data_IF_221868544359
#
_entry.id   IF_221868544359
#
_cell.length_a   1.000
_cell.length_b   1.000
_cell.length_c   1.000
_cell.angle_alpha   90.00
_cell.angle_beta   90.00
_cell.angle_gamma   90.00
#
_symmetry.space_group_name_H-M   'P 1'
#
loop_
_entity.id
_entity.type
_entity.pdbx_description
1 polymer ?
#
# COMPACT_ATOMS: atom_id res chain seq x y z
N UNK A 1 14.61 2.56 12.01
CA UNK A 1 13.66 2.01 11.09
C UNK A 1 13.44 0.43 11.67
N UNK A 2 14.36 -0.46 11.51
CA UNK A 2 14.22 -1.81 12.11
C UNK A 2 13.53 -2.13 13.35
N UNK A 3 13.97 -1.58 14.58
CA UNK A 3 13.50 -1.49 16.01
C UNK A 3 11.96 -1.04 16.22
N UNK A 4 11.46 -0.52 15.40
CA UNK A 4 9.94 0.26 14.83
C UNK A 4 9.30 -0.93 14.44
N UNK A 5 10.16 -1.31 13.23
CA UNK A 5 9.08 -2.47 12.16
C UNK A 5 9.49 -3.49 13.17
N UNK A 6 10.11 -4.37 13.73
CA UNK A 6 9.92 -5.57 14.61
C UNK A 6 9.23 -5.20 15.75
N UNK A 7 8.46 -4.04 16.16
CA UNK A 7 7.86 -3.97 17.29
C UNK A 7 6.66 -3.88 16.95
N UNK A 8 6.41 -3.12 15.59
CA UNK A 8 5.31 -3.16 14.77
C UNK A 8 4.74 -5.16 14.33
N UNK A 9 5.38 -5.88 13.50
CA UNK A 9 5.04 -6.66 13.37
C UNK A 9 4.80 -7.55 14.77
N UNK A 10 5.52 -7.71 15.88
CA UNK A 10 4.70 -8.93 17.11
C UNK A 10 3.48 -7.76 17.57
N UNK A 11 3.52 -6.75 17.32
CA UNK A 11 2.03 -6.32 17.72
C UNK A 11 0.46 -6.75 16.85
N UNK A 12 0.89 -7.11 15.53
CA UNK A 12 0.09 -7.23 14.40
C UNK A 12 -0.10 -8.83 14.73
N UNK A 13 1.00 -9.90 14.80
CA UNK A 13 1.00 -10.96 15.22
C UNK A 13 0.34 -10.83 16.76
N UNK A 14 0.45 -10.64 17.37
CA UNK A 14 -0.37 -10.72 19.16
C UNK A 14 -1.61 -10.95 18.58
N UNK A 15 -2.32 -9.97 17.50
CA UNK A 15 -3.09 -9.95 17.40
C UNK A 15 -4.21 -10.57 16.30
N UNK A 16 -3.19 -11.17 15.86
CA UNK A 16 -3.25 -12.28 14.27
C UNK A 16 -3.80 -11.25 13.10
N UNK A 17 -3.12 -9.77 13.27
CA UNK A 17 -3.62 -9.16 11.96
C UNK A 17 -2.50 -9.37 11.22
N UNK A 18 -3.12 -9.53 9.76
CA UNK A 18 -2.17 -9.40 8.04
C UNK A 18 -2.12 -8.46 7.83
N UNK A 19 -1.14 -7.71 7.08
CA UNK A 19 -0.99 -6.39 7.17
C UNK A 19 -0.12 -7.11 5.42
N UNK A 20 -0.65 -5.43 4.99
CA UNK A 20 -0.30 -5.22 3.48
C UNK A 20 0.46 -4.36 3.03
N UNK A 21 1.50 -4.00 2.88
CA UNK A 21 1.98 -2.55 2.40
C UNK A 21 2.43 -2.39 1.18
N UNK A 22 1.00 -0.92 0.49
CA UNK A 22 1.11 -1.20 -1.01
C UNK A 22 1.35 0.26 -1.60
N UNK A 23 2.50 -0.05 -2.35
CA UNK A 23 3.43 0.88 -2.59
C UNK A 23 3.12 1.24 -4.39
N UNK A 24 3.50 2.29 -4.93
CA UNK A 24 3.14 2.58 -6.67
C UNK A 24 3.59 3.84 -6.85
N UNK A 25 3.49 4.33 -7.88
CA UNK A 25 3.78 5.49 -8.47
C UNK A 25 2.61 6.52 -7.86
N UNK A 26 2.42 7.50 -7.81
CA UNK A 26 0.86 8.72 -7.77
C UNK A 26 0.54 8.15 -9.50
N UNK A 27 -0.95 8.19 -9.24
CA UNK A 27 -2.31 7.59 -9.72
C UNK A 27 -2.25 6.52 -10.49
N UNK A 28 -1.55 5.59 -9.80
CA UNK A 28 -1.36 4.42 -10.18
C UNK A 28 -3.07 3.53 -9.88
N UNK A 29 -3.64 4.52 -9.22
CA UNK A 29 -5.19 3.66 -8.46
C UNK A 29 -5.04 2.82 -7.32
N UNK A 30 -4.04 2.95 -6.42
CA UNK A 30 -3.69 2.31 -4.79
C UNK A 30 -5.42 2.44 -4.32
N UNK A 31 -5.81 3.54 -4.12
CA UNK A 31 -7.27 4.26 -3.01
C UNK A 31 -7.87 3.38 -3.73
N UNK A 32 -8.46 3.56 -5.27
CA UNK A 32 -9.69 3.28 -5.71
C UNK A 32 -9.74 1.64 -5.64
N UNK A 33 -8.08 0.65 -6.25
CA UNK A 33 -8.55 -0.74 -6.02
C UNK A 33 -8.06 -1.34 -4.70
N UNK A 34 -8.11 -0.38 -3.27
CA UNK A 34 -8.23 -0.51 -1.99
C UNK A 34 -9.67 -0.35 -1.74
N UNK A 35 -10.29 0.91 -2.16
CA UNK A 35 -12.07 0.71 -2.20
C UNK A 35 -12.51 -0.65 -2.38
N UNK A 36 -12.12 -0.69 -3.40
CA UNK A 36 -13.15 -2.04 -4.18
C UNK A 36 -12.46 -3.09 -3.42
N UNK A 37 -11.49 -3.75 -2.97
CA UNK A 37 -10.72 -4.89 -2.34
C UNK A 37 -11.52 -4.64 -0.98
N UNK A 38 -12.01 -3.62 0.25
CA UNK A 38 -12.20 -3.32 0.66
C UNK A 38 -14.14 -3.55 0.79
N UNK A 39 -14.84 -3.37 -0.28
CA UNK A 39 -16.18 -3.85 -0.34
C UNK A 39 -16.60 -5.22 -0.86
N UNK A 40 -15.40 -5.80 -1.83
CA UNK A 40 -15.76 -6.96 -2.00
C UNK A 40 -15.43 -7.91 -0.38
N UNK A 41 -14.64 -7.50 0.25
CA UNK A 41 -14.26 -8.09 1.48
C UNK A 41 -15.33 -7.63 2.89
N UNK A 42 -16.16 -7.01 2.47
CA UNK A 42 -17.46 -6.74 3.34
C UNK A 42 -17.99 -8.15 4.13
N UNK A 43 -18.28 -8.07 5.13
CA UNK A 43 -19.11 -9.34 5.71
C UNK A 43 -18.08 -10.66 5.40
N UNK A 44 -17.10 -10.63 5.11
CA UNK A 44 -16.07 -11.87 5.50
C UNK A 44 -15.02 -11.47 5.93
N UNK A 45 -14.04 -9.95 5.64
CA UNK A 45 -12.93 -10.07 6.44
C UNK A 45 -13.09 -8.34 7.35
N UNK A 46 -12.87 -7.94 8.38
CA UNK A 46 -12.75 -6.98 8.83
C UNK A 46 -10.92 -6.04 8.37
N UNK A 47 -11.62 -4.76 7.62
CA UNK A 47 -10.10 -4.37 6.96
C UNK A 47 -10.25 -3.34 7.91
N UNK A 48 -9.16 -2.38 8.17
CA UNK A 48 -8.42 -1.25 8.52
C UNK A 48 -7.02 -1.00 8.12
N UNK A 49 -7.35 0.44 7.44
CA UNK A 49 -6.26 1.55 6.46
C UNK A 49 -5.69 2.03 7.55
N UNK A 50 -4.50 2.11 7.31
CA UNK A 50 -3.28 3.59 7.49
C UNK A 50 -2.66 3.69 6.27
N UNK A 51 -3.42 5.15 5.69
CA UNK A 51 -3.43 6.05 4.37
C UNK A 51 -2.21 6.93 4.41
N UNK A 52 -0.87 6.89 3.97
CA UNK A 52 0.08 7.92 4.14
C UNK A 52 -0.21 9.15 2.65
N UNK A 53 -0.21 10.19 3.19
CA UNK A 53 -0.30 11.71 2.18
C UNK A 53 0.51 12.31 2.47
N UNK A 54 1.24 13.22 1.64
CA UNK A 54 1.59 14.73 2.07
C UNK A 54 1.18 15.63 2.85
N UNK A 55 -0.11 15.55 1.66
CA UNK A 55 -1.13 16.75 2.08
C UNK A 55 -2.89 17.01 2.45
N UNK A 56 -3.39 16.32 2.06
CA UNK A 56 -4.86 15.75 1.81
C UNK A 56 -5.37 14.53 2.45
N UNK A 57 -6.56 15.14 3.02
CA UNK A 57 -7.57 13.85 3.57
C UNK A 57 -8.36 13.59 2.59
N UNK A 58 -8.22 13.41 1.34
CA UNK A 58 -9.60 13.01 0.02
C UNK A 58 -9.50 11.45 -0.07
N UNK A 59 -8.13 10.92 0.31
CA UNK A 59 -8.05 9.08 -0.22
C UNK A 59 -8.61 8.15 1.53
N UNK A 60 -7.98 9.22 2.51
CA UNK A 60 -8.35 8.56 3.62
C UNK A 60 -10.00 8.78 4.05
N UNK A 61 -11.01 9.83 3.50
CA UNK A 61 -11.94 9.76 3.82
C UNK A 61 -13.15 9.18 2.30
N UNK A 62 -12.43 8.88 1.52
CA UNK A 62 -12.80 7.69 0.58
C UNK A 62 -12.95 6.26 1.03
N UNK A 63 -12.39 6.11 1.97
CA UNK A 63 -11.51 4.61 2.50
C UNK A 63 -12.76 4.53 3.61
N UNK A 64 -12.82 5.91 4.33
CA UNK A 64 -13.73 5.83 5.79
C UNK A 64 -15.41 5.89 4.96
N UNK A 65 -15.49 6.47 3.72
CA UNK A 65 -16.75 6.35 3.06
C UNK A 65 -17.50 4.65 2.95
N UNK A 66 -16.41 3.90 2.60
CA UNK A 66 -16.48 2.59 2.95
C UNK A 66 -16.86 1.86 4.04
N UNK A 67 -17.44 2.34 4.90
CA UNK A 67 -17.33 1.92 6.48
C UNK A 67 -16.60 1.47 7.24
N UNK A 68 -14.91 1.48 6.01
CA UNK A 68 -13.47 0.73 7.22
C UNK A 68 -12.95 2.11 7.74
N UNK A 69 -12.51 1.71 8.83
CA UNK A 69 -11.44 2.11 9.59
C UNK A 69 -10.39 2.85 9.32
N UNK A 70 -9.69 4.22 8.97
CA UNK A 70 -8.90 4.64 8.66
C UNK A 70 -7.67 5.79 9.29
N UNK A 71 -6.89 5.66 9.26
CA UNK A 71 -6.05 6.52 9.87
C UNK A 71 -5.30 7.56 8.88
N UNK A 72 -5.15 8.61 8.72
CA UNK A 72 -4.29 9.24 8.22
C UNK A 72 -2.66 9.60 8.98
N UNK A 73 -1.75 9.48 8.17
CA UNK A 73 -0.52 10.11 8.74
C UNK A 73 0.10 10.81 7.05
N UNK A 74 -0.21 12.14 7.94
CA UNK A 74 0.50 13.42 7.00
C UNK A 74 1.62 13.34 7.22
N UNK A 75 2.86 12.85 6.06
CA UNK A 75 4.04 12.99 6.22
C UNK A 75 4.74 14.11 5.50
N UNK A 76 4.33 15.23 5.51
CA UNK A 76 4.80 16.47 5.36
C UNK A 76 5.46 16.43 3.89
N UNK A 77 6.94 16.62 4.08
CA UNK A 77 8.08 16.74 3.16
C UNK A 77 8.48 15.43 2.49
N UNK A 78 7.94 14.37 3.65
CA UNK A 78 8.44 12.51 3.69
C UNK A 78 8.08 12.25 2.03
N UNK A 79 8.66 11.18 1.68
CA UNK A 79 7.80 11.12 0.20
C UNK A 79 7.73 9.02 0.37
N UNK A 80 7.51 8.77 1.78
CA UNK A 80 7.40 7.66 2.32
C UNK A 80 7.14 7.53 3.84
N UNK A 81 6.28 6.39 4.42
CA UNK A 81 5.97 6.29 5.66
C UNK A 81 7.27 5.08 6.17
N UNK A 82 7.65 5.78 7.20
CA UNK A 82 8.31 4.65 8.34
C UNK A 82 7.53 4.06 9.34
N UNK A 83 8.24 2.69 9.95
CA UNK A 83 7.82 2.18 11.02
C UNK A 83 7.49 2.88 12.24
N UNK A 84 8.09 3.76 12.64
CA UNK A 84 7.82 4.56 13.52
C UNK A 84 6.29 5.48 13.49
N UNK A 85 6.04 6.09 12.16
CA UNK A 85 4.78 6.41 11.67
C UNK A 85 3.78 5.65 11.85
N UNK A 86 4.12 4.70 11.30
CA UNK A 86 2.97 3.53 11.15
C UNK A 86 2.68 2.88 12.27
N UNK A 87 3.65 2.47 13.84
CA UNK A 87 3.80 2.21 15.16
C UNK A 87 2.64 3.15 15.95
N UNK A 88 2.86 4.66 15.53
CA UNK A 88 1.61 5.58 16.44
C UNK A 88 0.50 5.45 15.30
N UNK A 89 0.11 5.34 14.01
CA UNK A 89 -1.00 4.30 13.65
C UNK A 89 -1.40 3.69 14.01
N UNK A 90 -0.99 2.98 14.44
CA UNK A 90 -1.43 1.80 14.76
C UNK A 90 -2.21 1.83 15.97
N UNK A 91 -1.45 2.87 17.18
CA UNK A 91 -2.12 3.10 18.37
C UNK A 91 -3.20 3.59 18.50
N UNK A 92 -3.76 4.42 17.65
CA UNK A 92 -4.73 5.52 17.08
C UNK A 92 -5.57 4.70 16.33
N UNK A 93 -5.22 3.57 15.45
CA UNK A 93 -6.36 2.65 14.63
C UNK A 93 -6.75 2.07 15.22
N UNK A 94 -5.88 0.79 16.05
CA UNK A 94 -6.30 0.06 16.92
C UNK A 94 -7.13 -1.58 15.74
N UNK A 95 -6.34 -1.63 14.37
CA UNK A 95 -6.89 -2.66 13.69
C UNK A 95 -7.57 -3.97 14.44
N UNK A 96 -8.57 -4.44 13.85
CA UNK A 96 -9.15 -5.82 14.33
C UNK A 96 -8.58 -6.73 14.40
N UNK A 97 -8.65 -7.73 15.74
CA UNK A 97 -7.73 -8.97 15.62
C UNK A 97 -8.28 -9.95 14.85
N UNK A 98 -7.76 -10.61 14.11
CA UNK A 98 -7.46 -11.65 13.02
C UNK A 98 -8.04 -10.99 11.24
N UNK A 99 -8.13 -9.09 11.47
CA UNK A 99 -8.39 -8.55 10.45
C UNK A 99 -7.33 -8.73 9.16
N UNK A 100 -7.47 -7.81 8.69
CA UNK A 100 -6.45 -7.14 7.61
C UNK A 100 -6.27 -5.74 8.08
N UNK A 101 -4.67 -5.36 7.69
CA UNK A 101 -4.43 -4.37 7.81
C UNK A 101 -3.48 -3.68 6.39
N UNK A 102 -3.80 -2.40 5.88
CA UNK A 102 -3.30 -2.50 4.54
C UNK A 102 -2.98 -0.81 4.83
N UNK A 103 -1.64 -0.89 4.58
CA UNK A 103 -0.70 0.77 4.54
C UNK A 103 -0.86 1.18 3.58
N UNK A 104 -1.48 1.63 2.82
CA UNK A 104 -1.95 2.75 1.38
C UNK A 104 -0.38 3.78 1.72
N UNK A 105 0.48 3.41 1.27
CA UNK A 105 2.19 4.51 1.38
C UNK A 105 2.23 4.82 0.14
N UNK A 106 2.61 6.52 -0.08
CA UNK A 106 2.96 7.45 -0.53
C UNK A 106 3.19 7.06 -1.70
N UNK A 107 2.62 7.45 -2.79
CA UNK A 107 3.14 7.42 -4.04
C UNK A 107 4.22 7.57 -4.68
N UNK A 108 5.68 6.70 -4.42
CA UNK A 108 6.88 6.49 -4.83
C UNK A 108 7.39 5.81 -4.87
N UNK A 109 7.85 4.86 -5.56
CA UNK A 109 8.93 3.98 -6.88
C UNK A 109 10.35 3.96 -6.10
N UNK A 110 11.06 4.98 -5.40
CA UNK A 110 11.91 4.81 -5.00
C UNK A 110 12.16 5.01 -3.32
N UNK A 111 12.02 5.63 -2.82
CA UNK A 111 12.23 5.71 -1.11
C UNK A 111 11.37 4.54 -0.15
N UNK A 112 10.24 4.15 -0.64
CA UNK A 112 9.31 3.25 0.20
C UNK A 112 10.44 1.34 -0.10
N UNK A 113 11.28 1.74 -1.38
CA UNK A 113 11.93 -0.07 -1.43
C UNK A 113 12.29 -0.29 -0.01
N UNK A 114 13.40 0.38 0.56
CA UNK A 114 14.06 0.18 1.47
C UNK A 114 13.58 0.21 3.11
N UNK A 115 12.63 0.94 3.14
CA UNK A 115 11.93 0.50 4.39
C UNK A 115 10.87 -0.31 4.88
N UNK A 116 11.14 -1.73 5.83
CA UNK A 116 10.02 -2.01 6.51
C UNK A 116 9.93 -1.55 7.48
N UNK A 117 8.30 -1.80 7.48
CA UNK A 117 7.14 -1.22 8.10
C UNK A 117 6.56 -2.24 9.26
N UNK A 118 6.89 -3.11 9.23
CA UNK A 118 6.33 -3.80 10.16
C UNK A 118 5.27 -5.11 9.43
N UNK A 119 5.44 -4.62 7.96
CA UNK A 119 4.22 -5.58 7.35
C UNK A 119 4.65 -6.85 7.24
N UNK A 120 3.86 -7.67 6.45
CA UNK A 120 3.74 -9.27 6.20
C UNK A 120 4.29 -9.08 4.92
N UNK A 121 3.80 -8.92 3.99
CA UNK A 121 3.59 -8.35 2.41
C UNK A 121 3.85 -7.05 2.05
N UNK A 122 5.01 -6.98 1.00
CA UNK A 122 5.37 -5.39 0.54
C UNK A 122 4.00 -6.14 -1.08
N UNK A 123 3.60 -4.99 -1.70
CA UNK A 123 2.89 -5.64 -2.75
C UNK A 123 3.30 -3.58 -3.77
N UNK A 124 3.65 -4.35 -5.02
CA UNK A 124 3.78 -2.94 -5.49
C UNK A 124 2.99 -3.12 -6.87
N UNK A 125 2.33 -1.72 -7.01
CA UNK A 125 0.69 -1.45 -8.14
C UNK A 125 1.53 -0.58 -9.14
N UNK A 126 1.52 -1.81 -10.93
CA UNK A 126 1.95 -0.88 -12.02
C UNK A 126 0.47 -0.59 -12.56
N UNK A 127 0.06 0.70 -12.97
CA UNK A 127 -0.70 1.11 -13.95
C UNK A 127 -0.25 0.58 -15.25
N UNK A 128 -0.66 0.31 -16.04
CA UNK A 128 -0.47 -0.03 -17.89
C UNK A 128 -0.10 1.29 -18.61
N UNK A 129 -0.72 2.40 -18.03
CA UNK A 129 -0.66 3.83 -18.56
C UNK A 129 1.12 4.74 -17.98
N UNK A 130 1.58 3.76 -16.97
CA UNK A 130 2.86 4.14 -16.61
C UNK A 130 4.31 3.51 -17.51
N UNK A 131 3.75 2.68 -18.72
CA UNK A 131 4.99 1.99 -19.01
C UNK A 131 5.48 0.92 -18.73
N UNK A 132 5.78 -0.17 -19.04
CA UNK A 132 6.17 -1.60 -19.00
C UNK A 132 7.51 -1.90 -18.40
N UNK A 133 8.23 -0.67 -18.34
CA UNK A 133 9.60 -0.12 -18.40
C UNK A 133 9.96 0.05 -17.14
N UNK A 134 9.05 0.24 -16.23
CA UNK A 134 9.04 0.77 -14.94
C UNK A 134 9.80 -0.08 -14.14
N UNK A 135 9.46 -1.51 -13.81
CA UNK A 135 10.66 -2.54 -13.36
C UNK A 135 12.13 -2.64 -13.56
N UNK A 136 12.49 -2.08 -14.58
CA UNK A 136 13.93 -1.87 -15.64
C UNK A 136 14.09 -0.93 -14.46
N UNK A 137 13.44 0.34 -14.69
CA UNK A 137 13.59 1.82 -14.32
C UNK A 137 13.79 1.65 -12.37
N UNK A 138 12.79 1.27 -11.61
CA UNK A 138 13.02 1.28 -10.00
C UNK A 138 13.05 -0.03 -9.64
N UNK A 139 14.44 -0.83 -9.72
CA UNK A 139 14.45 -2.38 -9.54
C UNK A 139 14.71 -2.51 -8.21
N UNK A 140 15.29 -1.82 -7.84
CA UNK A 140 14.76 -1.96 -5.82
C UNK A 140 13.59 -2.23 -5.00
N UNK A 141 12.79 -1.17 -5.94
CA UNK A 141 10.65 -1.10 -5.11
C UNK A 141 10.56 -3.00 -6.10
N UNK A 142 10.90 -2.89 -7.13
CA UNK A 142 9.93 -4.35 -7.72
C UNK A 142 10.59 -5.43 -7.03
N UNK A 143 12.12 -5.30 -6.78
CA UNK A 143 12.97 -6.86 -6.01
C UNK A 143 12.36 -6.94 -4.34
N UNK A 144 12.40 -5.40 -4.00
CA UNK A 144 11.58 -5.78 -2.74
C UNK A 144 9.98 -5.97 -2.32
N UNK A 145 9.06 -5.87 -3.50
CA UNK A 145 8.21 -6.39 -3.54
C UNK A 145 7.62 -7.95 -3.42
N UNK A 146 6.90 -8.71 -2.77
CA UNK A 146 6.29 -9.88 -2.91
C UNK A 146 5.09 -10.19 -3.70
N UNK A 147 4.56 -9.21 -4.34
CA UNK A 147 3.72 -9.53 -5.28
C UNK A 147 3.13 -8.22 -6.14
N UNK A 148 3.66 -8.38 -7.83
CA UNK A 148 3.21 -6.89 -8.17
C UNK A 148 1.72 -6.87 -8.96
N UNK A 149 1.06 -6.27 -9.13
CA UNK A 149 -0.31 -6.30 -9.43
C UNK A 149 -0.42 -5.33 -10.97
N UNK A 150 -1.16 -5.78 -11.73
CA UNK A 150 -0.88 -4.69 -12.65
C UNK A 150 -2.25 -4.42 -12.69
N UNK A 151 -2.49 -2.88 -12.89
CA UNK A 151 -3.64 -2.08 -13.03
C UNK A 151 -4.32 -1.32 -13.89
N UNK A 152 -5.80 -1.19 -13.96
CA UNK A 152 -6.10 0.11 -15.63
C UNK A 152 -5.86 -0.95 -16.38
N UNK A 153 -6.11 -2.56 -16.34
CA UNK A 153 -5.96 -2.99 -17.72
C UNK A 153 -7.10 -3.20 -18.68
N UNK A 154 -7.85 -2.69 -18.69
CA UNK A 154 -9.12 -1.88 -19.28
C UNK A 154 -8.65 -0.89 -20.01
N UNK A 155 -7.51 -0.28 -20.03
CA UNK A 155 -6.91 0.55 -20.87
C UNK A 155 -6.25 -0.04 -21.93
N UNK A 156 -5.67 -1.05 -21.50
CA UNK A 156 -4.61 -1.85 -22.44
C UNK A 156 -4.96 -1.47 -23.67
N UNK A 157 -6.27 -1.33 -24.53
CA UNK A 157 -6.65 -1.14 -26.05
C UNK A 157 -5.90 0.01 -26.17
N UNK A 158 -5.42 1.21 -25.51
CA UNK A 158 -6.01 2.16 -25.68
C UNK A 158 -4.08 2.91 -25.74
N UNK A 159 -3.49 2.17 -25.00
CA UNK A 159 -1.80 2.26 -24.33
C UNK A 159 -0.85 1.05 -24.84
N UNK A 160 0.30 1.55 -25.10
CA UNK A 160 1.42 0.63 -25.01
C UNK A 160 2.07 -0.02 -23.87
N UNK A 161 1.59 -1.10 -23.56
CA UNK A 161 1.79 -2.29 -22.41
C UNK A 161 2.30 -3.00 -22.83
N UNK A 162 3.50 -3.65 -22.92
CA UNK A 162 3.55 -5.42 -22.95
C UNK A 162 3.41 -6.15 -21.51
N UNK A 163 2.70 -6.57 -21.01
CA UNK A 163 2.31 -7.01 -19.99
C UNK A 163 3.29 -8.27 -19.53
N UNK A 164 3.73 -9.01 -20.58
CA UNK A 164 5.15 -9.90 -20.28
C UNK A 164 6.25 -9.52 -19.93
N UNK A 165 6.41 -8.08 -20.87
CA UNK A 165 8.34 -7.91 -20.77
C UNK A 165 8.09 -7.12 -19.68
N UNK A 166 6.61 -6.64 -18.65
CA UNK A 166 7.04 -5.69 -17.39
C UNK A 166 6.98 -7.11 -16.23
N UNK A 167 6.31 -8.37 -16.54
CA UNK A 167 6.69 -9.45 -15.48
C UNK A 167 8.02 -10.42 -15.51
N UNK A 168 8.93 -10.10 -17.04
CA UNK A 168 9.96 -10.95 -17.17
C UNK A 168 11.34 -10.19 -16.81
N UNK A 169 10.58 -8.66 -16.29
CA UNK A 169 11.93 -7.78 -16.06
C UNK A 169 12.12 -7.96 -14.22
#
# INVERSE_FOLDING_TARGET
NDAYAAQNRRLLADRAVFALNLVSSPGSGKTTLLVRTIEALKGRLAVAVIEGDQQTSLDADRIRATGAPAVQVNTGKGCHLDAHMVGHALSTLAPPDGGLLVIENVGNLVCPAEFDLGEAHKVVILSVTEGDDKPLKYPDMFHAADLMLVNKVDLLPYVQFDAGAAVES
#
